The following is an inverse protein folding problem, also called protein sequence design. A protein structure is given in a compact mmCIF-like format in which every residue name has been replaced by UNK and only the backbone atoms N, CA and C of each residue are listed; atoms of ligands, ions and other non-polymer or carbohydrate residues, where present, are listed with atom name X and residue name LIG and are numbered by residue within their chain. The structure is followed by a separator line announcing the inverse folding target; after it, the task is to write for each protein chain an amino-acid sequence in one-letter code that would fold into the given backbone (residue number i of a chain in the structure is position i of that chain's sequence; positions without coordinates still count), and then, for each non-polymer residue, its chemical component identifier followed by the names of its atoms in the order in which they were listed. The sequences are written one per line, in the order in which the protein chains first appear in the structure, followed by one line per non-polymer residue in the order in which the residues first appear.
data_IF_815369729149
#
_entry.id   IF_815369729149
#
_cell.length_a   1.000
_cell.length_b   1.000
_cell.length_c   1.000
_cell.angle_alpha   90.00
_cell.angle_beta   90.00
_cell.angle_gamma   90.00
#
_symmetry.space_group_name_H-M   'P 1'
#
loop_
_entity.id
_entity.type
_entity.pdbx_description
1 polymer ?
#
# COMPACT_ATOMS: atom_id res chain seq x y z
N UNK A 1 -9.36 -8.23 -32.68
CA UNK A 1 -9.00 -7.57 -31.26
C UNK A 1 -9.83 -7.02 -30.25
N UNK A 2 -11.75 -6.70 -30.15
CA UNK A 2 -12.91 -6.30 -29.77
C UNK A 2 -13.30 -7.27 -28.44
N UNK A 3 -12.87 -8.68 -29.31
CA UNK A 3 -13.80 -10.15 -28.95
C UNK A 3 -12.78 -10.66 -27.56
N UNK A 4 -11.12 -10.38 -27.98
CA UNK A 4 -10.26 -10.67 -26.83
C UNK A 4 -10.61 -9.56 -25.58
N UNK A 5 -10.74 -8.58 -25.87
CA UNK A 5 -10.76 -7.63 -24.43
C UNK A 5 -12.26 -7.93 -24.07
N UNK A 6 -13.74 -8.23 -24.36
CA UNK A 6 -14.72 -8.94 -23.90
C UNK A 6 -14.49 -10.32 -23.10
N UNK A 7 -13.42 -10.84 -23.64
CA UNK A 7 -12.88 -12.32 -22.69
C UNK A 7 -12.38 -11.64 -21.60
N UNK A 8 -11.43 -11.00 -21.66
CA UNK A 8 -10.51 -10.66 -20.52
C UNK A 8 -11.44 -9.57 -19.62
N UNK A 9 -12.56 -8.86 -19.73
CA UNK A 9 -13.01 -8.01 -18.94
C UNK A 9 -14.06 -9.31 -18.58
N UNK A 10 -14.44 -10.27 -18.90
CA UNK A 10 -15.71 -11.01 -18.23
C UNK A 10 -14.46 -11.94 -17.45
N UNK A 11 -13.46 -12.55 -17.76
CA UNK A 11 -12.30 -12.98 -16.50
C UNK A 11 -12.29 -12.71 -15.38
N UNK A 12 -12.06 -11.15 -15.43
CA UNK A 12 -11.54 -10.05 -14.35
C UNK A 12 -12.91 -9.93 -13.81
N UNK A 13 -13.83 -9.48 -14.51
CA UNK A 13 -15.27 -9.61 -13.39
C UNK A 13 -15.41 -11.53 -12.69
N UNK A 14 -15.17 -12.16 -13.00
CA UNK A 14 -15.39 -13.22 -12.20
C UNK A 14 -14.42 -13.48 -11.30
N UNK A 15 -13.06 -13.09 -11.15
CA UNK A 15 -11.80 -13.07 -10.75
C UNK A 15 -12.14 -12.24 -9.46
N UNK A 16 -12.89 -10.90 -9.45
CA UNK A 16 -13.04 -9.75 -8.87
C UNK A 16 -13.34 -10.60 -7.39
N UNK A 17 -14.54 -11.26 -7.00
CA UNK A 17 -15.11 -11.59 -6.03
C UNK A 17 -14.14 -12.33 -5.22
N UNK A 18 -13.48 -13.19 -5.67
CA UNK A 18 -12.73 -14.16 -5.23
C UNK A 18 -11.13 -13.59 -4.59
N UNK A 19 -10.95 -12.27 -5.26
CA UNK A 19 -9.68 -11.60 -4.59
C UNK A 19 -10.46 -11.04 -3.80
N UNK A 20 -11.56 -10.40 -3.47
CA UNK A 20 -11.89 -9.73 -2.61
C UNK A 20 -12.33 -10.50 -1.64
N UNK A 21 -12.56 -11.85 -1.74
CA UNK A 21 -12.76 -12.43 -0.55
C UNK A 21 -11.14 -13.13 0.30
N UNK A 22 -9.84 -13.08 -1.11
CA UNK A 22 -8.99 -13.11 -0.20
C UNK A 22 -8.49 -12.25 0.26
N UNK A 23 -8.81 -10.86 0.28
CA UNK A 23 -8.28 -9.67 1.16
C UNK A 23 -8.92 -9.47 2.21
N UNK A 24 -10.17 -9.79 2.33
CA UNK A 24 -11.28 -9.53 3.58
C UNK A 24 -11.05 -10.66 4.38
N UNK A 25 -10.69 -11.74 4.14
CA UNK A 25 -10.29 -12.86 4.71
C UNK A 25 -9.28 -12.67 6.29
N UNK A 26 -8.56 -12.40 5.79
CA UNK A 26 -7.50 -11.72 7.12
C UNK A 26 -7.72 -10.69 8.19
N UNK A 27 -8.85 -9.34 7.55
CA UNK A 27 -9.16 -8.94 8.16
C UNK A 27 -10.06 -9.36 9.89
N UNK A 28 -10.81 -10.48 9.65
CA UNK A 28 -11.59 -11.25 11.05
C UNK A 28 -10.28 -11.61 11.70
N UNK A 29 -9.51 -12.27 11.32
CA UNK A 29 -8.22 -12.77 12.03
C UNK A 29 -7.46 -11.98 12.80
N UNK A 30 -7.60 -10.73 13.00
CA UNK A 30 -6.68 -9.57 13.27
C UNK A 30 -7.45 -9.05 14.87
N UNK A 31 -8.94 -9.66 15.11
CA UNK A 31 -9.28 -9.31 16.18
C UNK A 31 -8.84 -9.71 17.41
N UNK A 32 -8.30 -9.00 17.95
CA UNK A 32 -7.13 -9.40 19.35
C UNK A 32 -7.85 -8.24 20.34
N UNK A 33 -7.29 -8.24 21.51
CA UNK A 33 -8.34 -7.37 22.19
C UNK A 33 -7.04 -5.69 22.28
N UNK A 34 -8.30 -4.45 21.78
CA UNK A 34 -7.40 -3.67 21.33
C UNK A 34 -7.04 -2.74 22.69
N UNK A 35 -7.25 -2.54 23.59
CA UNK A 35 -6.84 -2.48 25.01
C UNK A 35 -6.31 -3.58 26.09
N UNK A 36 -5.59 -3.92 25.72
CA UNK A 36 -4.49 -4.42 27.06
C UNK A 36 -3.30 -3.86 26.63
N UNK A 37 -3.28 -3.23 27.87
CA UNK A 37 -2.33 -2.07 28.77
C UNK A 37 -0.63 -2.17 28.44
N UNK A 38 -0.31 -3.10 27.75
CA UNK A 38 1.34 -2.98 27.27
C UNK A 38 1.46 -1.86 26.16
N UNK A 39 2.71 -1.09 26.91
CA UNK A 39 2.94 0.07 26.41
C UNK A 39 3.80 -0.64 24.94
N UNK A 40 4.36 -1.81 24.84
CA UNK A 40 5.05 -2.39 23.90
C UNK A 40 4.67 -3.03 22.94
N UNK A 41 2.99 -3.36 23.52
CA UNK A 41 2.05 -3.43 21.66
C UNK A 41 1.85 -2.63 21.16
N UNK A 42 1.17 -1.60 21.93
CA UNK A 42 1.16 -0.43 21.08
C UNK A 42 2.52 0.30 20.50
N UNK A 43 3.53 0.35 20.55
CA UNK A 43 5.11 0.85 20.17
C UNK A 43 4.71 -0.06 18.75
N UNK A 44 4.71 -1.67 18.82
CA UNK A 44 4.86 -2.37 17.59
C UNK A 44 3.91 -2.35 16.86
N UNK A 45 2.17 -1.91 17.20
CA UNK A 45 1.14 -1.53 16.38
C UNK A 45 1.99 -0.27 15.65
N UNK A 46 1.92 0.94 16.04
CA UNK A 46 2.33 1.64 15.20
C UNK A 46 3.40 1.13 14.29
N UNK A 47 4.77 0.83 14.68
CA UNK A 47 5.56 0.41 13.66
C UNK A 47 4.98 -0.66 12.55
N UNK A 48 4.15 -1.67 12.95
CA UNK A 48 3.36 -2.42 11.51
C UNK A 48 2.24 -0.94 11.41
N UNK A 49 1.90 -0.25 11.49
CA UNK A 49 0.67 0.36 11.11
C UNK A 49 1.81 1.19 10.12
N UNK A 50 2.56 1.53 10.09
CA UNK A 50 3.26 2.51 9.31
C UNK A 50 4.10 2.07 8.56
N UNK A 51 4.41 0.82 8.28
CA UNK A 51 4.78 0.49 7.14
C UNK A 51 3.67 -0.63 6.35
N UNK A 52 2.70 -0.16 6.92
CA UNK A 52 1.18 -0.43 6.13
C UNK A 52 0.99 0.69 5.25
N UNK A 53 0.98 1.59 6.00
CA UNK A 53 0.11 3.00 5.39
C UNK A 53 1.91 3.25 4.43
N UNK A 54 2.87 3.25 4.32
CA UNK A 54 3.76 3.52 3.23
C UNK A 54 3.38 2.77 2.26
N UNK A 55 3.10 1.02 2.32
CA UNK A 55 2.81 -0.02 1.35
C UNK A 55 1.39 0.33 0.55
N UNK A 56 0.22 0.82 1.66
CA UNK A 56 -0.83 1.32 0.55
C UNK A 56 -0.76 2.49 -0.12
N UNK A 57 -0.08 3.56 0.39
CA UNK A 57 0.12 4.60 -0.53
C UNK A 57 1.23 4.22 -1.64
N UNK A 58 2.17 3.65 -1.51
CA UNK A 58 2.89 2.91 -2.96
C UNK A 58 2.15 2.57 -4.06
N UNK A 59 1.22 1.55 -3.36
CA UNK A 59 0.11 0.76 -4.21
C UNK A 59 -0.80 2.01 -5.11
N UNK A 60 -1.82 2.66 -4.25
CA UNK A 60 -1.99 3.87 -4.61
C UNK A 60 -1.11 4.86 -5.93
N UNK A 61 -0.40 4.79 -5.70
CA UNK A 61 0.64 5.95 -6.29
C UNK A 61 0.95 4.92 -7.43
N UNK A 62 0.98 3.59 -7.35
CA UNK A 62 0.99 2.70 -8.86
C UNK A 62 -0.40 2.70 -9.50
N UNK A 63 -1.41 2.34 -9.01
CA UNK A 63 -2.73 2.82 -9.76
C UNK A 63 -2.74 3.65 -10.09
N UNK A 64 -2.05 5.15 -9.63
CA UNK A 64 -2.45 6.59 -10.19
C UNK A 64 -1.85 7.07 -11.39
N UNK A 65 -0.72 6.42 -11.52
CA UNK A 65 0.10 6.14 -12.58
C UNK A 65 -0.56 5.53 -13.71
N UNK A 66 -0.98 4.40 -13.78
CA UNK A 66 -1.47 3.55 -14.85
C UNK A 66 -2.66 3.90 -15.39
N UNK A 67 -3.69 4.84 -14.13
CA UNK A 67 -4.70 5.43 -14.41
C UNK A 67 -4.68 6.56 -15.57
N UNK A 68 -3.25 7.75 -15.34
CA UNK A 68 -2.47 8.38 -15.89
C UNK A 68 -1.99 8.10 -17.34
N UNK A 69 -1.71 6.95 -17.66
CA UNK A 69 -1.45 6.40 -18.56
C UNK A 69 -2.71 6.50 -19.49
N UNK A 70 -3.70 6.00 -19.02
CA UNK A 70 -4.70 5.31 -19.38
C UNK A 70 -5.26 6.77 -20.08
N UNK A 71 -5.82 7.59 -19.35
CA UNK A 71 -6.40 8.86 -19.28
C UNK A 71 -5.33 9.71 -20.71
N UNK A 72 -3.99 9.44 -21.02
CA UNK A 72 -2.93 9.68 -21.72
C UNK A 72 -3.71 9.29 -23.14
N UNK A 73 -4.17 7.86 -22.93
CA UNK A 73 -4.50 7.11 -24.38
C UNK A 73 -5.48 7.89 -24.82
N UNK A 74 -6.31 8.01 -23.76
CA UNK A 74 -7.99 8.52 -24.26
C UNK A 74 -7.85 9.95 -24.40
N UNK A 75 -7.37 10.76 -24.85
CA UNK A 75 -6.81 12.10 -25.23
C UNK A 75 -7.75 13.11 -24.14
N UNK A 76 -7.89 12.37 -22.55
CA UNK A 76 -8.14 12.84 -21.78
C UNK A 76 -6.82 13.94 -20.08
N UNK A 77 -7.34 14.88 -19.46
CA UNK A 77 -6.81 15.57 -18.46
C UNK A 77 -5.79 14.47 -17.72
N UNK A 78 -4.67 13.97 -17.97
CA UNK A 78 -3.87 13.19 -17.09
C UNK A 78 -3.07 14.19 -16.25
N UNK A 79 -2.48 14.92 -16.31
CA UNK A 79 -1.43 15.95 -15.86
C UNK A 79 -1.34 15.54 -14.23
N UNK A 80 -2.96 16.03 -14.15
CA UNK A 80 -3.15 16.05 -12.41
C UNK A 80 -3.28 14.48 -11.99
N UNK A 81 -3.21 13.15 -12.44
CA UNK A 81 -3.05 12.68 -11.73
C UNK A 81 -2.02 11.87 -12.05
N UNK A 82 -1.30 12.04 -13.00
CA UNK A 82 0.41 11.77 -12.50
C UNK A 82 0.96 12.35 -11.80
N UNK A 83 0.63 13.65 -11.61
CA UNK A 83 1.46 14.75 -10.58
C UNK A 83 0.47 14.22 -9.18
N UNK A 84 -0.76 13.56 -8.75
CA UNK A 84 -0.94 13.15 -7.06
C UNK A 84 -0.33 11.86 -7.38
N UNK A 85 0.03 11.48 -8.53
CA UNK A 85 0.50 9.71 -8.11
C UNK A 85 2.03 9.94 -7.67
N UNK A 86 2.64 10.55 -8.34
CA UNK A 86 4.09 11.25 -7.94
C UNK A 86 4.40 11.83 -6.96
N UNK A 87 3.43 12.83 -6.37
CA UNK A 87 3.52 13.04 -4.73
C UNK A 87 2.99 11.98 -3.91
N UNK A 88 2.39 10.57 -4.01
CA UNK A 88 2.03 9.80 -3.53
C UNK A 88 2.93 8.60 -3.06
N UNK A 89 3.97 8.28 -4.15
CA UNK A 89 5.01 7.78 -4.50
C UNK A 89 6.54 8.50 -3.54
N UNK A 90 6.26 10.01 -3.70
CA UNK A 90 7.35 10.51 -2.60
C UNK A 90 7.13 10.71 -1.43
N UNK A 91 5.33 10.86 -1.20
CA UNK A 91 5.29 10.74 0.55
C UNK A 91 5.10 9.50 1.33
N UNK A 92 5.02 8.04 0.13
CA UNK A 92 5.19 6.84 0.68
C UNK A 92 6.78 6.67 0.90
N UNK A 93 7.45 7.07 0.27
CA UNK A 93 8.88 7.09 0.58
C UNK A 93 9.53 7.49 1.76
N UNK A 94 9.01 8.71 2.07
CA UNK A 94 9.34 9.61 3.21
C UNK A 94 9.02 8.67 4.47
N UNK A 95 7.82 8.10 4.39
CA UNK A 95 7.27 7.32 5.42
C UNK A 95 8.00 5.68 5.43
N UNK A 96 8.00 5.36 4.46
CA UNK A 96 8.84 4.09 4.76
C UNK A 96 10.47 4.35 5.40
N UNK A 97 10.90 5.98 5.46
CA UNK A 97 12.21 6.41 5.78
C UNK A 97 11.87 6.44 7.27
N UNK A 98 10.70 7.24 7.50
CA UNK A 98 10.42 7.82 9.51
C UNK A 98 10.18 6.58 9.61
N UNK A 99 9.44 5.01 8.81
CA UNK A 99 9.50 3.97 9.67
C UNK A 99 10.90 3.24 9.78
N UNK A 100 12.16 3.28 9.41
CA UNK A 100 13.63 2.76 9.37
C UNK A 100 13.97 3.81 10.54
N UNK A 101 13.78 5.28 10.96
CA UNK A 101 13.83 5.80 11.67
C UNK A 101 13.31 5.43 12.79
N UNK A 102 11.87 5.03 12.98
CA UNK A 102 11.45 5.09 14.24
C UNK A 102 11.68 3.64 14.58
N UNK A 103 12.16 2.78 14.23
CA UNK A 103 12.30 1.50 14.12
C UNK A 103 13.67 1.70 15.60
N UNK A 104 14.36 2.47 15.39
CA UNK A 104 16.10 2.57 16.64
C UNK A 104 16.48 1.69 15.73
N UNK A 105 17.38 2.40 14.29
CA UNK A 105 18.37 1.55 14.28
C UNK A 105 19.34 1.17 15.58
N UNK A 106 19.44 0.03 16.14
CA UNK A 106 20.62 0.22 17.19
C UNK A 106 21.24 0.08 16.63
N UNK A 107 22.62 0.60 16.22
CA UNK A 107 23.89 0.50 15.92
C UNK A 107 24.47 -0.05 16.90
N UNK A 108 24.46 -1.70 16.27
CA UNK A 108 24.91 -2.40 17.75
C UNK A 108 26.78 -2.02 17.78
N UNK A 109 26.94 -1.05 18.20
CA UNK A 109 28.60 -0.86 18.76
C UNK A 109 28.63 -2.49 19.19
N UNK A 110 29.30 -2.80 18.65
CA UNK A 110 30.11 -3.87 19.37
C UNK A 110 30.74 -3.34 20.09
N UNK A 111 30.59 -3.73 21.66
CA UNK A 111 30.98 -2.90 22.47
C UNK A 111 32.13 -4.69 23.69
N UNK A 112 32.70 -5.05 22.02
CA UNK A 112 33.52 -6.36 22.55
C UNK A 112 34.74 -5.58 23.24
N UNK A 113 34.70 -5.44 24.40
CA UNK A 113 35.94 -4.92 25.20
C UNK A 113 36.54 -6.51 25.95
#
# INVERSE_FOLDING_TARGET
MKKLFRTIRLLAASLTPIAAILLFTNVLLAQGPIFTGDASNLSNIIREALKLMAIILFCLGAVGVAWAIYNKMTGKEWGNQAFGSLLSFAFGTIVAVFWQLAQGRAVGVDTNF
#
